data_IF_756987522041
#
_entry.id   IF_756987522041
#
_cell.length_a   1.000
_cell.length_b   1.000
_cell.length_c   1.000
_cell.angle_alpha   90.00
_cell.angle_beta   90.00
_cell.angle_gamma   90.00
#
_symmetry.space_group_name_H-M   'P 1'
#
loop_
_entity.id
_entity.type
_entity.pdbx_description
1 polymer ?
#
# COMPACT_ATOMS: atom_id res chain seq x y z
N UNK A 1 -42.46 2.39 29.03
CA UNK A 1 -41.06 1.87 29.63
C UNK A 1 -40.37 1.51 27.46
N UNK A 2 -40.03 2.42 26.97
CA UNK A 2 -39.63 2.47 25.62
C UNK A 2 -38.36 3.25 25.43
N UNK A 3 -37.20 3.11 26.87
CA UNK A 3 -35.92 3.65 26.77
C UNK A 3 -34.45 2.73 27.07
N UNK A 4 -34.92 1.55 26.45
CA UNK A 4 -34.13 0.71 26.41
C UNK A 4 -33.03 -0.23 25.30
N UNK A 5 -33.94 -0.11 24.43
CA UNK A 5 -33.87 -0.79 23.02
C UNK A 5 -33.57 0.48 22.11
N UNK A 6 -33.15 1.48 21.86
CA UNK A 6 -32.78 2.42 20.60
C UNK A 6 -31.47 2.73 20.70
N UNK A 7 -30.21 2.19 21.26
CA UNK A 7 -29.21 2.58 21.23
C UNK A 7 -28.36 1.43 21.01
N UNK A 8 -29.02 -0.09 21.06
CA UNK A 8 -28.10 -0.87 20.65
C UNK A 8 -27.98 -1.45 18.87
N UNK A 9 -29.13 -0.97 18.64
CA UNK A 9 -29.01 -1.12 17.13
C UNK A 9 -28.51 0.09 16.76
N UNK A 10 -27.58 1.24 16.70
CA UNK A 10 -27.50 2.72 16.32
C UNK A 10 -25.93 1.95 16.27
N UNK A 11 -25.32 1.79 17.52
CA UNK A 11 -24.33 1.34 17.44
C UNK A 11 -23.32 0.11 16.63
N UNK A 12 -23.99 -0.86 16.55
CA UNK A 12 -24.14 -1.82 15.59
C UNK A 12 -23.92 -1.06 13.86
N UNK A 13 -25.22 -0.71 13.89
CA UNK A 13 -24.76 0.31 12.35
C UNK A 13 -23.84 1.45 12.10
N UNK A 14 -23.24 1.99 13.19
CA UNK A 14 -22.27 2.87 13.48
C UNK A 14 -20.99 1.98 13.15
N UNK A 15 -21.12 1.05 13.48
CA UNK A 15 -19.57 0.18 13.55
C UNK A 15 -19.60 -0.68 12.18
N UNK A 16 -20.68 -1.09 11.48
CA UNK A 16 -21.09 -1.53 9.92
C UNK A 16 -20.45 -0.94 9.25
N UNK A 17 -21.13 0.83 9.22
CA UNK A 17 -20.86 1.98 8.46
C UNK A 17 -19.29 2.35 8.65
N UNK A 18 -18.76 2.80 9.78
CA UNK A 18 -17.28 2.99 9.87
C UNK A 18 -16.45 2.06 9.64
N UNK A 19 -16.93 0.55 9.70
CA UNK A 19 -16.09 -0.34 8.82
C UNK A 19 -16.56 -0.41 7.51
N UNK A 20 -17.34 0.06 6.74
CA UNK A 20 -18.10 0.35 5.16
C UNK A 20 -16.99 1.64 4.84
N UNK A 21 -16.78 2.66 6.05
CA UNK A 21 -16.09 4.21 5.83
C UNK A 21 -14.56 3.53 5.70
N UNK A 22 -14.27 2.69 6.28
CA UNK A 22 -12.48 2.14 6.46
C UNK A 22 -12.86 0.86 5.43
N UNK A 23 -12.93 0.85 4.44
CA UNK A 23 -12.41 0.33 3.25
C UNK A 23 -10.54 0.91 3.52
N UNK A 24 -9.90 0.67 4.53
CA UNK A 24 -8.57 1.18 4.38
C UNK A 24 -8.25 -0.03 3.41
N UNK A 25 -7.13 0.92 2.27
CA UNK A 25 -6.85 0.25 1.06
C UNK A 25 -5.47 -0.63 2.39
N UNK A 26 -5.56 -1.57 1.48
CA UNK A 26 -4.62 -2.59 1.93
C UNK A 26 -2.92 -2.05 1.47
N UNK A 27 -2.43 -1.37 2.59
CA UNK A 27 -0.80 -0.83 2.24
C UNK A 27 0.38 -2.09 1.69
N UNK A 28 0.85 -1.70 0.88
CA UNK A 28 1.95 -2.95 0.44
C UNK A 28 2.89 -2.58 1.46
N UNK A 29 3.73 -3.40 1.45
CA UNK A 29 4.90 -3.72 2.05
C UNK A 29 6.08 -2.63 2.04
N UNK A 30 6.35 -1.90 2.77
CA UNK A 30 7.45 -0.95 2.40
C UNK A 30 8.48 -1.51 2.14
N UNK A 31 9.24 -0.90 1.00
CA UNK A 31 10.30 -1.45 -0.26
C UNK A 31 11.95 -0.51 0.03
N UNK A 32 12.71 -1.72 0.27
CA UNK A 32 13.97 -1.12 0.29
C UNK A 32 14.36 -0.71 -0.51
N UNK A 33 15.08 0.04 -1.21
CA UNK A 33 16.10 0.97 -1.92
C UNK A 33 17.12 0.06 -2.44
N UNK A 34 17.54 -0.58 -3.69
CA UNK A 34 18.67 -1.28 -3.91
C UNK A 34 19.61 -0.88 -3.98
N UNK A 35 20.95 -1.67 -3.46
CA UNK A 35 22.39 -0.97 -3.57
C UNK A 35 22.44 -0.38 -5.02
N UNK A 36 23.01 0.69 -4.74
CA UNK A 36 23.34 1.41 -6.36
C UNK A 36 22.46 1.60 -6.83
N UNK A 37 20.83 2.16 -6.17
CA UNK A 37 19.98 2.67 -6.69
C UNK A 37 18.82 3.08 -5.79
N UNK A 38 18.21 4.28 -6.64
CA UNK A 38 17.19 5.05 -5.72
C UNK A 38 15.86 4.06 -5.72
N UNK A 39 14.63 4.69 -5.26
CA UNK A 39 12.91 4.19 -5.46
C UNK A 39 12.32 5.66 -5.55
N UNK A 40 11.64 5.67 -6.24
CA UNK A 40 10.53 6.95 -6.52
C UNK A 40 9.43 6.30 -6.95
N UNK A 41 8.07 7.20 -5.74
CA UNK A 41 8.30 7.67 -4.67
C UNK A 41 8.85 6.49 -3.82
N UNK A 42 9.54 7.13 -2.75
CA UNK A 42 9.65 6.77 -1.60
C UNK A 42 9.07 7.31 -0.03
N UNK A 43 8.89 5.81 0.48
CA UNK A 43 7.77 6.34 1.99
C UNK A 43 7.11 5.04 2.61
N UNK A 44 6.99 4.87 3.14
CA UNK A 44 6.37 4.05 3.96
C UNK A 44 4.95 3.13 3.91
N UNK A 45 4.19 4.47 3.15
CA UNK A 45 2.64 4.41 2.83
C UNK A 45 2.13 4.26 1.56
N UNK A 46 2.92 2.79 0.66
CA UNK A 46 2.50 2.19 -0.14
C UNK A 46 1.28 2.20 -0.19
N UNK A 47 -0.28 2.81 -1.09
CA UNK A 47 -0.94 1.91 -1.29
C UNK A 47 -1.40 1.95 -3.02
N UNK A 48 -2.53 1.20 -2.79
CA UNK A 48 -3.02 1.33 -4.12
C UNK A 48 -3.79 2.12 -4.74
N UNK A 49 -3.17 2.94 -6.03
CA UNK A 49 -2.25 1.63 -6.92
C UNK A 49 -0.48 2.82 -7.52
N UNK A 50 -0.25 2.72 -6.30
CA UNK A 50 1.38 3.56 -6.21
C UNK A 50 1.88 2.50 -7.08
N UNK A 51 2.74 3.13 -7.96
CA UNK A 51 3.87 2.97 -8.93
C UNK A 51 5.27 3.07 -8.65
N UNK A 52 6.23 2.63 -8.39
CA UNK A 52 7.29 2.77 -7.40
C UNK A 52 8.89 2.46 -9.01
N UNK A 53 9.55 3.57 -8.92
CA UNK A 53 10.29 3.42 -10.22
C UNK A 53 11.52 2.89 -9.63
N UNK A 54 12.35 1.96 -9.57
CA UNK A 54 13.56 2.28 -9.28
C UNK A 54 14.29 2.75 -10.53
N UNK A 55 15.41 3.35 -10.09
CA UNK A 55 15.94 4.33 -10.65
C UNK A 55 18.29 3.81 -10.41
N UNK A 56 18.89 3.01 -10.79
CA UNK A 56 20.21 2.90 -10.98
C UNK A 56 20.90 4.18 -11.32
N UNK A 57 22.26 3.91 -9.91
CA UNK A 57 23.09 4.98 -10.14
C UNK A 57 23.74 5.15 -11.45
N UNK A 58 24.51 6.18 -11.89
CA UNK A 58 25.79 5.90 -13.27
C UNK A 58 26.61 4.88 -12.84
N UNK A 59 26.56 3.87 -14.24
CA UNK A 59 27.52 2.88 -14.09
C UNK A 59 26.92 1.57 -13.77
N UNK A 60 25.52 1.62 -13.29
CA UNK A 60 24.74 0.02 -13.12
C UNK A 60 23.53 0.43 -13.83
N UNK A 61 23.14 -1.28 -13.83
CA UNK A 61 22.16 -1.18 -15.09
C UNK A 61 21.03 -1.94 -13.79
N UNK A 62 19.94 -1.67 -14.13
CA UNK A 62 18.34 -2.25 -13.84
C UNK A 62 18.90 -3.86 -13.87
N UNK A 63 18.68 -4.53 -13.57
CA UNK A 63 18.10 -6.18 -13.25
C UNK A 63 17.00 -6.69 -12.52
N UNK A 64 15.96 -7.09 -13.38
CA UNK A 64 14.34 -7.03 -12.79
C UNK A 64 13.27 -6.21 -13.38
N UNK A 65 12.29 -5.62 -12.97
CA UNK A 65 11.03 -5.39 -13.79
C UNK A 65 10.83 -3.69 -12.67
N UNK A 66 10.87 -2.70 -13.19
CA UNK A 66 10.96 -1.11 -13.02
C UNK A 66 9.40 -0.96 -14.19
N UNK A 67 8.60 0.37 -13.52
CA UNK A 67 8.15 0.39 -12.37
C UNK A 67 7.29 -0.78 -11.49
N UNK A 68 7.29 -0.65 -10.21
CA UNK A 68 6.78 -2.11 -9.64
C UNK A 68 5.06 -1.50 -9.05
N UNK A 69 4.18 -2.12 -9.10
CA UNK A 69 2.76 -1.38 -8.63
C UNK A 69 2.63 -2.09 -7.52
N UNK A 70 1.48 -1.23 -6.48
CA UNK A 70 0.95 -1.90 -5.75
C UNK A 70 -0.49 -2.25 -6.04
N UNK A 71 -0.74 -3.56 -5.57
CA UNK A 71 -2.09 -3.98 -6.44
C UNK A 71 -3.50 -3.94 -4.75
N UNK A 72 -4.82 -3.87 -5.73
CA UNK A 72 -5.53 -4.03 -4.54
C UNK A 72 -5.94 -5.00 -3.23
N UNK A 73 -4.93 -6.02 -3.75
CA UNK A 73 -4.67 -7.11 -2.57
C UNK A 73 -3.58 -6.86 -1.47
N UNK A 74 -2.85 -5.18 -2.04
CA UNK A 74 -1.84 -4.91 -0.77
C UNK A 74 -0.25 -6.06 -1.28
N UNK A 75 -0.12 -6.19 -2.40
CA UNK A 75 1.17 -6.84 -2.95
C UNK A 75 1.57 -6.14 -4.15
N UNK A 76 2.57 -6.51 -4.16
CA UNK A 76 3.87 -5.58 -5.18
C UNK A 76 3.43 -6.14 -6.54
N UNK A 77 3.62 -5.99 -7.80
CA UNK A 77 3.12 -7.19 -9.15
C UNK A 77 4.10 -7.19 -9.19
N UNK A 78 5.53 -6.76 -8.79
CA UNK A 78 6.62 -7.91 -9.03
C UNK A 78 7.63 -7.13 -7.97
N UNK A 79 8.90 -7.82 -7.79
CA UNK A 79 9.94 -7.95 -6.89
C UNK A 79 10.87 -6.54 -7.27
N UNK A 80 11.76 -6.05 -5.97
CA UNK A 80 12.06 -4.98 -6.67
C UNK A 80 13.30 -5.48 -7.40
N UNK A 81 13.63 -4.83 -8.63
CA UNK A 81 14.72 -4.56 -9.16
C UNK A 81 16.05 -4.76 -8.49
N UNK A 82 17.03 -5.32 -8.59
CA UNK A 82 18.40 -4.66 -8.57
C UNK A 82 19.74 -4.12 -9.38
N UNK A 83 20.52 -3.22 -8.71
CA UNK A 83 21.75 -2.76 -9.72
C UNK A 83 22.63 -3.51 -9.20
N UNK A 84 23.33 -3.49 -10.64
CA UNK A 84 24.66 -4.23 -11.30
C UNK A 84 25.59 -3.96 -12.19
#
# INVERSE_FOLDING_TARGET
IIRLGFLIFSTEIDLRYKKYLTITARPCPELAAPTNGTLNPTGPDYAFPTQVTVTCNSGYNLDGVTPVTCQADGTWSNPVGTCR
#
